data_IF_036916648328
#
_entry.id   IF_036916648328
#
_cell.length_a   1.000
_cell.length_b   1.000
_cell.length_c   1.000
_cell.angle_alpha   90.00
_cell.angle_beta   90.00
_cell.angle_gamma   90.00
#
_symmetry.space_group_name_H-M   'P 1'
#
loop_
_entity.id
_entity.type
_entity.pdbx_description
1 polymer ?
#
# COMPACT_ATOMS: atom_id res chain seq x y z
N UNK A 1 -6.21 9.79 -16.04
CA UNK A 1 -6.72 9.85 -14.55
C UNK A 1 -7.25 8.43 -13.89
N UNK A 2 -5.83 7.86 -14.20
CA UNK A 2 -6.18 6.45 -14.36
C UNK A 2 -5.81 5.65 -12.68
N UNK A 3 -5.69 6.34 -11.89
CA UNK A 3 -5.55 5.63 -10.04
C UNK A 3 -7.02 6.14 -9.46
N UNK A 4 -7.66 7.19 -9.92
CA UNK A 4 -8.92 7.14 -9.32
C UNK A 4 -10.50 5.75 -10.22
N UNK A 5 -9.75 5.74 -11.39
CA UNK A 5 -11.21 4.72 -11.43
C UNK A 5 -10.16 3.27 -11.31
N UNK A 6 -9.03 3.44 -11.10
CA UNK A 6 -8.81 1.83 -10.45
C UNK A 6 -8.89 1.74 -8.67
N UNK A 7 -9.06 3.05 -8.19
CA UNK A 7 -8.62 3.07 -6.97
C UNK A 7 -10.30 2.77 -6.42
N UNK A 8 -10.91 3.44 -7.17
CA UNK A 8 -12.76 2.97 -7.29
C UNK A 8 -13.20 1.77 -7.57
N UNK A 9 -12.43 0.75 -8.65
CA UNK A 9 -13.02 -0.51 -8.75
C UNK A 9 -12.12 -1.48 -7.53
N UNK A 10 -11.00 -1.06 -6.90
CA UNK A 10 -10.85 -1.86 -5.34
C UNK A 10 -11.54 -1.50 -4.65
N UNK A 11 -11.93 -0.61 -4.62
CA UNK A 11 -13.30 -0.03 -3.56
C UNK A 11 -14.33 -0.99 -3.63
N UNK A 12 -14.85 -0.81 -4.33
CA UNK A 12 -15.98 -1.96 -4.74
C UNK A 12 -15.73 -3.08 -4.39
N UNK A 13 -14.77 -3.87 -5.14
CA UNK A 13 -14.51 -4.98 -5.29
C UNK A 13 -13.45 -5.70 -4.02
N UNK A 14 -13.24 -5.14 -3.14
CA UNK A 14 -11.69 -5.60 -2.58
C UNK A 14 -12.45 -5.07 -1.26
N UNK A 15 -12.61 -6.50 0.02
CA UNK A 15 -12.80 -6.81 1.39
C UNK A 15 -11.57 -5.21 1.95
N UNK A 16 -11.96 -5.09 3.09
CA UNK A 16 -11.04 -3.77 3.85
C UNK A 16 -9.46 -4.29 4.05
N UNK A 17 -9.63 -5.69 4.24
CA UNK A 17 -8.35 -6.77 4.45
C UNK A 17 -7.44 -7.22 3.28
N UNK A 18 -8.03 -7.18 1.85
CA UNK A 18 -8.19 -7.17 0.76
C UNK A 18 -7.24 -6.08 0.34
N UNK A 19 -7.55 -4.70 0.75
CA UNK A 19 -7.44 -3.27 0.69
C UNK A 19 -5.95 -3.17 1.27
N UNK A 20 -5.71 -3.74 2.76
CA UNK A 20 -4.86 -4.10 3.66
C UNK A 20 -3.55 -4.59 2.76
N UNK A 21 -4.01 -6.21 2.05
CA UNK A 21 -2.82 -6.72 1.89
C UNK A 21 -1.99 -6.15 0.29
N UNK A 22 -3.21 -5.18 -0.60
CA UNK A 22 -2.80 -4.77 -1.39
C UNK A 22 -1.58 -3.70 -1.18
N UNK A 23 -2.05 -3.17 -0.39
CA UNK A 23 -0.94 -1.94 0.12
C UNK A 23 0.42 -2.64 0.80
N UNK A 24 0.40 -4.09 1.64
CA UNK A 24 1.07 -4.74 1.79
C UNK A 24 2.49 -5.06 1.13
N UNK A 25 1.75 -5.18 -0.13
CA UNK A 25 2.64 -5.80 -1.60
C UNK A 25 2.74 -4.48 -1.91
N UNK A 26 2.46 -3.16 -1.98
CA UNK A 26 3.12 -2.50 -2.82
C UNK A 26 4.49 -2.12 -1.49
N UNK A 27 4.64 -2.03 -0.86
CA UNK A 27 5.55 -2.27 0.27
C UNK A 27 6.21 -2.97 -0.19
N UNK A 28 6.14 -4.04 0.08
CA UNK A 28 7.00 -5.13 -0.26
C UNK A 28 7.83 -4.93 -2.04
N UNK A 29 7.25 -4.20 -2.61
CA UNK A 29 7.99 -3.91 -3.71
C UNK A 29 8.60 -2.70 -4.10
N UNK A 30 8.46 -1.90 -3.25
CA UNK A 30 9.07 -0.39 -2.90
C UNK A 30 10.03 -1.23 -2.13
N UNK A 31 10.41 -2.43 -1.26
CA UNK A 31 11.63 -2.30 -0.66
C UNK A 31 12.34 -3.00 -1.53
N UNK A 32 11.88 -4.26 -2.01
CA UNK A 32 12.26 -5.01 -3.28
C UNK A 32 13.87 -4.24 -3.96
N UNK A 33 13.62 -2.97 -4.19
CA UNK A 33 14.21 -2.03 -5.32
C UNK A 33 15.59 -1.49 -4.07
N UNK A 34 15.64 -2.12 -3.28
CA UNK A 34 16.65 -1.63 -2.05
C UNK A 34 16.78 -0.45 -1.75
N UNK A 35 16.13 0.55 -2.05
CA UNK A 35 15.53 2.13 -1.61
C UNK A 35 14.42 2.51 -1.94
N UNK A 36 14.08 3.16 -0.56
CA UNK A 36 12.63 3.72 -0.49
C UNK A 36 13.01 5.38 -1.11
N UNK A 37 12.52 5.68 -1.72
CA UNK A 37 12.68 6.90 -1.89
C UNK A 37 11.84 7.94 -1.32
N UNK A 38 10.92 8.65 -1.18
CA UNK A 38 10.02 9.62 -0.74
C UNK A 38 9.38 9.44 -1.97
N UNK A 39 9.42 9.58 -2.94
CA UNK A 39 8.63 9.30 -4.28
C UNK A 39 7.36 8.42 -4.28
N UNK A 40 7.91 6.95 -3.72
CA UNK A 40 7.49 6.16 -3.52
C UNK A 40 6.18 5.73 -2.59
N UNK A 41 6.92 6.30 -1.12
CA UNK A 41 6.23 6.32 0.58
C UNK A 41 4.82 7.12 0.09
N UNK A 42 5.09 8.83 -0.76
CA UNK A 42 3.99 9.45 -1.40
C UNK A 42 3.22 9.00 -2.02
N UNK A 43 3.49 7.90 -3.11
CA UNK A 43 2.71 7.37 -3.79
C UNK A 43 1.48 6.11 -3.09
N UNK A 44 2.45 5.28 -2.36
CA UNK A 44 1.74 4.10 -1.64
C UNK A 44 0.82 4.93 -0.73
N UNK A 45 1.08 5.97 0.17
CA UNK A 45 0.05 6.79 0.99
C UNK A 45 -0.77 7.36 0.30
N UNK A 46 -0.89 8.02 -0.76
CA UNK A 46 -1.87 8.46 -2.16
C UNK A 46 -2.70 6.92 -2.27
N UNK A 47 -2.51 6.19 -2.78
CA UNK A 47 -3.16 4.95 -2.53
C UNK A 47 -4.17 4.16 -1.32
N UNK A 48 -3.38 4.56 -0.20
CA UNK A 48 -4.41 3.93 0.96
C UNK A 48 -4.61 4.98 1.21
N UNK A 49 -4.84 6.39 1.13
CA UNK A 49 -5.76 7.01 1.20
C UNK A 49 -7.50 6.72 0.18
N UNK A 50 -6.76 6.93 -1.07
CA UNK A 50 -7.55 6.55 -1.74
C UNK A 50 -8.21 5.42 -1.47
N UNK A 51 -8.04 4.40 -1.01
CA UNK A 51 -8.69 2.72 -0.36
C UNK A 51 -9.47 3.14 0.79
N UNK A 52 -9.18 4.58 0.77
CA UNK A 52 -9.75 4.34 2.92
C UNK A 52 -9.34 3.74 3.59
N UNK A 53 -7.66 3.64 3.85
CA UNK A 53 -7.44 2.61 4.74
C UNK A 53 -6.77 3.17 5.85
N UNK A 54 -7.09 3.19 6.70
CA UNK A 54 -6.76 3.75 8.39
C UNK A 54 -5.31 3.76 8.76
N UNK A 55 -4.58 5.18 8.97
CA UNK A 55 -3.42 5.32 9.39
C UNK A 55 -2.41 3.90 10.09
N UNK A 56 -3.06 3.71 10.97
CA UNK A 56 -2.94 2.40 11.96
C UNK A 56 -2.22 1.26 10.86
N UNK A 57 -2.98 0.79 10.08
CA UNK A 57 -3.08 -0.71 8.87
C UNK A 57 -2.29 0.08 7.74
N UNK A 58 -2.27 1.11 7.10
CA UNK A 58 -1.09 1.79 6.77
C UNK A 58 0.42 1.31 7.23
N UNK A 59 0.90 1.58 8.71
CA UNK A 59 1.68 1.62 9.06
C UNK A 59 2.01 0.18 9.27
N UNK A 60 0.70 -0.84 9.85
CA UNK A 60 1.40 -2.08 10.22
C UNK A 60 1.64 -3.12 8.68
N UNK A 61 1.09 -2.40 7.26
CA UNK A 61 1.62 -2.56 5.93
C UNK A 61 3.09 -2.62 5.64
N UNK A 62 3.45 -1.28 6.17
CA UNK A 62 4.91 -1.08 6.17
C UNK A 62 5.32 -1.91 6.68
N UNK A 63 4.97 -2.10 8.50
CA UNK A 63 5.98 -2.39 9.44
C UNK A 63 5.98 -4.44 8.87
N UNK A 64 4.73 -4.74 8.55
CA UNK A 64 5.08 -6.36 8.30
C UNK A 64 5.84 -6.73 6.81
N UNK A 65 5.46 -5.84 5.58
CA UNK A 65 6.15 -5.69 4.37
C UNK A 65 7.99 -5.64 5.01
N UNK A 66 8.45 -4.82 5.87
CA UNK A 66 9.82 -4.76 6.34
C UNK A 66 10.34 -5.94 6.81
N UNK A 67 9.24 -6.70 7.86
CA UNK A 67 9.80 -8.05 8.24
C UNK A 67 9.98 -9.14 7.55
N UNK A 68 9.15 -9.55 6.70
CA UNK A 68 9.54 -10.00 5.49
C UNK A 68 10.14 -9.96 4.44
N UNK A 69 10.81 -9.15 4.37
CA UNK A 69 12.45 -8.71 3.64
C UNK A 69 13.56 -8.86 4.23
N UNK A 70 13.62 -8.66 5.66
CA UNK A 70 14.61 -9.26 6.67
C UNK A 70 14.99 -10.23 7.28
N UNK A 71 14.25 -11.30 6.81
CA UNK A 71 13.98 -12.80 7.33
C UNK A 71 14.22 -13.40 5.91
#
# INVERSE_FOLDING_TARGET
NDLFQFTELVNDHYTYEQKCSLVENLWQVAFADGRLDKYEEQFIRKVAGLLHLAHSDFMKAKHTAKEKMEG
#
